data_IF_634552875712
#
_entry.id   IF_634552875712
#
_cell.length_a   1.000
_cell.length_b   1.000
_cell.length_c   1.000
_cell.angle_alpha   90.00
_cell.angle_beta   90.00
_cell.angle_gamma   90.00
#
_symmetry.space_group_name_H-M   'P 1'
#
loop_
_entity.id
_entity.type
_entity.pdbx_description
1 polymer ?
#
# COMPACT_ATOMS: atom_id res chain seq x y z
N UNK A 1 20.09 8.28 -4.51
CA UNK A 1 17.97 8.30 -4.62
C UNK A 1 17.98 8.38 -2.98
N UNK A 2 16.97 9.42 -2.94
CA UNK A 2 16.87 9.11 -1.34
C UNK A 2 15.41 8.49 -1.01
N UNK A 3 15.77 7.87 0.35
CA UNK A 3 14.66 6.97 1.41
C UNK A 3 14.67 7.33 2.56
N UNK A 4 13.13 7.37 2.47
CA UNK A 4 12.53 7.59 4.00
C UNK A 4 12.03 6.50 4.43
N UNK A 5 12.37 6.31 5.90
CA UNK A 5 12.08 5.02 6.52
C UNK A 5 10.85 4.99 7.24
N UNK A 6 10.02 6.30 7.61
CA UNK A 6 8.47 6.58 8.42
C UNK A 6 7.87 7.53 7.70
N UNK A 7 6.75 7.93 7.71
CA UNK A 7 5.27 8.43 7.07
C UNK A 7 4.78 8.70 8.27
N UNK A 8 4.10 9.96 8.12
CA UNK A 8 2.65 10.22 9.19
C UNK A 8 1.76 10.71 8.18
N UNK A 9 0.36 10.07 8.28
CA UNK A 9 -0.53 11.04 7.53
C UNK A 9 -0.74 12.56 7.76
N UNK A 10 -1.00 13.33 7.39
CA UNK A 10 -1.51 15.28 7.69
C UNK A 10 -3.03 15.02 8.49
N UNK A 11 -2.90 15.41 9.34
CA UNK A 11 -4.02 15.69 10.52
C UNK A 11 -3.62 14.65 11.42
N UNK A 12 -2.84 14.26 12.08
CA UNK A 12 -2.52 13.42 13.25
C UNK A 12 -2.78 12.11 12.59
N UNK A 13 -2.84 11.76 11.67
CA UNK A 13 -2.48 10.07 11.59
C UNK A 13 -1.88 9.69 11.93
N UNK A 14 -1.93 8.13 11.55
CA UNK A 14 -0.64 6.66 12.00
C UNK A 14 0.40 7.08 11.40
N UNK A 15 1.67 6.51 12.06
CA UNK A 15 2.95 6.75 11.64
C UNK A 15 3.10 5.29 10.75
N UNK A 16 3.14 5.04 9.63
CA UNK A 16 3.81 4.01 8.82
C UNK A 16 5.51 4.16 8.92
N UNK A 17 5.49 2.18 9.20
CA UNK A 17 7.06 2.39 8.86
C UNK A 17 7.70 1.18 7.31
N UNK A 18 8.39 1.89 6.86
CA UNK A 18 9.37 0.97 5.96
C UNK A 18 10.23 0.23 6.94
N UNK A 19 9.48 -1.37 6.06
CA UNK A 19 10.77 -2.07 6.98
C UNK A 19 12.22 -2.65 6.44
N UNK A 20 12.19 -1.92 5.20
CA UNK A 20 13.18 -1.68 4.44
C UNK A 20 14.53 -1.06 5.49
N UNK A 21 13.89 -0.36 5.95
CA UNK A 21 14.61 0.98 6.29
C UNK A 21 14.53 1.12 8.36
N UNK A 22 13.40 0.77 8.94
CA UNK A 22 13.39 0.76 10.57
C UNK A 22 13.50 -0.47 10.78
N UNK A 23 14.02 -0.92 11.93
CA UNK A 23 14.42 -2.09 12.83
C UNK A 23 13.63 -2.24 13.78
N UNK A 24 12.39 -2.73 13.39
CA UNK A 24 11.29 -3.24 14.07
C UNK A 24 11.96 -3.88 15.50
N UNK A 25 11.61 -3.66 16.39
CA UNK A 25 11.38 -4.44 17.93
C UNK A 25 10.41 -5.13 17.91
N UNK A 26 10.98 -6.54 18.85
CA UNK A 26 10.15 -7.52 18.72
C UNK A 26 8.71 -7.53 19.63
N UNK A 27 8.94 -6.62 20.33
CA UNK A 27 7.75 -6.15 21.59
C UNK A 27 7.11 -4.73 20.66
N UNK A 28 7.63 -4.37 19.86
CA UNK A 28 6.86 -3.00 18.93
C UNK A 28 5.67 -3.78 18.04
N UNK A 29 4.54 -2.61 18.34
CA UNK A 29 3.11 -3.04 16.85
C UNK A 29 4.56 -2.77 16.02
N UNK A 30 3.44 -3.84 14.94
CA UNK A 30 3.82 -3.47 13.59
C UNK A 30 2.68 -2.45 12.55
N UNK A 31 4.00 -1.62 12.34
CA UNK A 31 3.28 -0.47 12.08
C UNK A 31 3.52 -0.20 10.50
N UNK A 32 3.43 -1.29 9.82
CA UNK A 32 4.53 -1.79 8.37
C UNK A 32 3.14 -2.11 7.50
N UNK A 33 2.05 -2.33 7.99
CA UNK A 33 0.93 -2.57 7.22
C UNK A 33 -0.14 -1.30 7.02
N UNK A 34 -0.58 -1.28 5.64
CA UNK A 34 -1.18 -0.50 4.92
C UNK A 34 -2.39 -0.61 4.57
N UNK A 35 -3.42 0.09 4.10
CA UNK A 35 -4.71 -0.15 3.37
C UNK A 35 -4.11 1.16 2.42
N UNK A 36 -4.41 0.95 0.83
CA UNK A 36 -4.09 1.96 0.03
C UNK A 36 -4.89 1.36 -1.06
N UNK A 37 -5.87 2.43 -1.68
CA UNK A 37 -6.22 2.61 -2.97
C UNK A 37 -5.56 2.94 -4.64
N UNK A 38 -5.82 2.33 -5.37
CA UNK A 38 -5.35 2.52 -6.69
C UNK A 38 -6.53 2.41 -7.79
N UNK A 39 -6.54 2.64 -9.11
CA UNK A 39 -7.15 2.86 -10.09
C UNK A 39 -7.05 1.54 -11.15
N UNK A 40 -8.01 0.56 -11.20
CA UNK A 40 -7.07 -1.05 -11.80
C UNK A 40 -8.49 -0.58 -13.00
N UNK A 41 -7.67 -0.87 -13.76
CA UNK A 41 -8.60 -1.06 -15.30
C UNK A 41 -9.64 -1.93 -15.18
N UNK A 42 -11.05 -2.08 -15.43
CA UNK A 42 -11.46 -3.27 -15.34
C UNK A 42 -11.18 -4.40 -16.56
N UNK A 43 -11.11 -3.71 -17.69
CA UNK A 43 -10.63 -4.06 -19.19
C UNK A 43 -9.40 -4.35 -19.36
N UNK A 44 -8.49 -4.77 -18.40
CA UNK A 44 -7.21 -4.99 -18.63
C UNK A 44 -6.74 -6.32 -18.92
N UNK A 45 -7.69 -7.60 -19.14
CA UNK A 45 -7.67 -8.87 -20.44
C UNK A 45 -7.94 -8.32 -21.07
N UNK A 46 -9.00 -6.89 -21.61
CA UNK A 46 -9.47 -7.68 -23.02
C UNK A 46 -8.53 -6.12 -23.43
N UNK A 47 -7.71 -6.44 -24.70
CA UNK A 47 -6.81 -5.67 -25.11
C UNK A 47 -7.01 -3.98 -26.47
N UNK A 48 -8.71 -4.92 -26.79
CA UNK A 48 -9.19 -3.84 -27.41
C UNK A 48 -10.50 -3.09 -26.90
N UNK A 49 -10.52 -2.95 -25.89
CA UNK A 49 -11.82 -2.83 -25.22
C UNK A 49 -10.97 -1.31 -24.18
N UNK A 50 -12.22 -0.06 -24.29
CA UNK A 50 -12.03 0.87 -23.87
C UNK A 50 -11.78 0.82 -22.14
N UNK A 51 -10.41 1.46 -21.81
CA UNK A 51 -9.94 1.65 -20.56
C UNK A 51 -11.58 1.59 -19.57
N UNK A 52 -11.77 1.19 -18.54
CA UNK A 52 -12.28 1.37 -17.81
C UNK A 52 -11.78 1.27 -16.32
N UNK A 53 -11.57 2.60 -15.95
CA UNK A 53 -11.22 2.45 -14.09
C UNK A 53 -11.96 2.39 -13.13
N UNK A 54 -11.59 1.38 -12.00
CA UNK A 54 -12.51 1.78 -11.33
C UNK A 54 -11.15 1.99 -9.33
N UNK A 55 -11.58 2.69 -8.92
CA UNK A 55 -10.94 2.50 -7.43
C UNK A 55 -10.96 1.32 -6.80
N UNK A 56 -10.28 0.86 -6.29
CA UNK A 56 -9.70 -0.76 -5.98
C UNK A 56 -9.02 -0.62 -4.36
N UNK A 57 -9.55 -0.91 -2.74
CA UNK A 57 -8.34 -1.45 -2.25
C UNK A 57 -8.03 -2.45 -1.91
N UNK A 58 -6.55 -2.21 -1.48
CA UNK A 58 -5.90 -3.03 -1.72
C UNK A 58 -5.15 -3.04 -0.31
N UNK A 59 -4.40 -4.03 0.46
CA UNK A 59 -3.22 -4.11 1.67
C UNK A 59 -2.30 -4.55 1.19
N UNK A 60 -1.24 -3.84 1.77
CA UNK A 60 0.43 -4.47 1.68
C UNK A 60 1.10 -4.04 3.01
N UNK A 61 2.53 -4.65 3.26
CA UNK A 61 3.54 -4.42 3.68
C UNK A 61 4.24 -3.41 3.19
N UNK A 62 4.08 -2.17 3.63
CA UNK A 62 5.21 -1.33 3.45
C UNK A 62 6.85 -1.06 3.25
N UNK A 63 7.24 -1.13 2.49
CA UNK A 63 8.89 -1.80 2.60
C UNK A 63 9.96 -0.69 2.19
N UNK A 64 9.46 0.01 1.33
CA UNK A 64 10.31 1.59 1.02
C UNK A 64 9.80 2.70 0.43
N UNK A 65 9.93 4.14 1.27
CA UNK A 65 9.26 5.30 0.62
C UNK A 65 10.40 5.50 0.02
N UNK A 66 10.26 5.86 -1.77
CA UNK A 66 11.23 6.92 -2.18
C UNK A 66 10.53 8.36 -2.35
N UNK A 67 12.15 9.10 -2.96
CA UNK A 67 11.34 10.61 -3.01
C UNK A 67 12.36 11.08 -4.45
N UNK A 68 11.64 11.59 -5.39
CA UNK A 68 11.78 11.61 -6.38
C UNK A 68 11.44 13.46 -6.60
N UNK A 69 12.77 14.21 -6.52
CA UNK A 69 12.63 15.51 -6.86
C UNK A 69 12.95 15.85 -8.05
N UNK A 70 11.51 16.07 -8.80
CA UNK A 70 11.63 16.45 -10.17
C UNK A 70 11.84 17.75 -10.66
N UNK A 71 12.89 17.99 -11.49
CA UNK A 71 13.71 19.74 -11.91
C UNK A 71 12.73 20.41 -12.99
N UNK A 72 12.21 21.48 -12.58
CA UNK A 72 11.15 21.75 -14.01
C UNK A 72 11.83 21.72 -15.25
N UNK A 73 10.60 21.26 -15.99
CA UNK A 73 11.31 21.01 -17.35
C UNK A 73 9.72 20.87 -18.31
N UNK A 74 9.90 22.27 -18.88
CA UNK A 74 9.46 22.09 -20.06
C UNK A 74 8.56 21.06 -21.14
N UNK A 75 9.55 19.82 -21.52
CA UNK A 75 8.68 18.89 -22.30
C UNK A 75 7.96 18.21 -21.56
N UNK A 76 7.64 17.85 -20.42
CA UNK A 76 6.90 17.80 -18.95
C UNK A 76 5.78 18.60 -18.74
N UNK A 77 5.77 19.64 -19.46
CA UNK A 77 5.12 20.93 -18.77
C UNK A 77 5.15 21.48 -17.04
N UNK A 78 6.00 20.76 -16.59
CA UNK A 78 6.70 21.30 -15.20
C UNK A 78 6.90 22.46 -15.07
N UNK A 79 6.16 23.76 -14.75
CA UNK A 79 6.64 24.86 -14.79
C UNK A 79 8.00 25.23 -13.05
N UNK A 80 7.65 24.46 -12.53
CA UNK A 80 8.37 25.00 -11.39
C UNK A 80 8.44 22.99 -10.84
N UNK A 81 10.08 23.03 -9.73
CA UNK A 81 10.60 21.88 -9.38
C UNK A 81 9.28 21.15 -8.67
N UNK A 82 9.19 19.85 -8.59
CA UNK A 82 7.98 18.82 -7.66
C UNK A 82 8.88 17.74 -7.32
N UNK A 83 8.44 17.58 -5.97
CA UNK A 83 8.96 16.39 -4.75
C UNK A 83 7.79 15.39 -5.04
N UNK A 84 8.08 14.16 -5.59
CA UNK A 84 6.77 13.02 -5.70
C UNK A 84 7.55 11.98 -4.47
N UNK A 85 6.41 11.15 -3.75
CA UNK A 85 6.67 10.35 -2.79
C UNK A 85 6.00 9.12 -3.35
N UNK A 86 6.97 8.25 -3.45
CA UNK A 86 6.49 7.21 -3.93
C UNK A 86 6.29 5.70 -2.58
N UNK A 87 5.37 5.12 -2.32
CA UNK A 87 5.32 3.89 -1.45
C UNK A 87 5.67 2.75 -2.12
N UNK A 88 6.89 1.75 -1.91
CA UNK A 88 6.86 0.80 -2.31
C UNK A 88 6.54 -0.41 -1.34
N UNK A 89 5.47 -1.19 -1.54
CA UNK A 89 5.03 -2.38 -1.14
C UNK A 89 4.54 -3.37 -1.38
N UNK A 90 4.75 -4.68 -0.76
CA UNK A 90 4.33 -5.93 -0.76
C UNK A 90 2.54 -6.04 -1.43
N UNK A 91 2.00 -6.48 -1.92
CA UNK A 91 0.55 -6.57 -1.67
C UNK A 91 0.28 -7.79 -0.66
N UNK A 92 -0.90 -7.59 0.05
CA UNK A 92 -1.24 -9.06 0.64
C UNK A 92 -2.37 -9.50 -0.72
N UNK A 93 -1.95 -11.18 -1.04
CA UNK A 93 -2.77 -11.97 -1.38
C UNK A 93 -3.97 -12.06 -0.79
N UNK A 94 -5.06 -11.76 -1.05
CA UNK A 94 -6.12 -11.67 -0.47
C UNK A 94 -6.92 -13.02 -0.61
N UNK A 95 -7.32 -13.54 -0.04
CA UNK A 95 -8.04 -14.78 0.38
C UNK A 95 -9.72 -14.68 0.24
N UNK A 96 -10.45 -16.18 -0.16
CA UNK A 96 -12.10 -15.71 0.11
C UNK A 96 -11.99 -15.58 1.25
N UNK A 97 -12.94 -14.56 1.88
CA UNK A 97 -13.55 -14.00 3.33
C UNK A 97 -14.99 -15.22 3.54
N UNK A 98 -14.81 -15.95 4.66
CA UNK A 98 -15.97 -16.60 5.07
C UNK A 98 -17.33 -15.57 4.85
N UNK A 99 -18.18 -16.10 4.37
CA UNK A 99 -19.67 -15.56 3.75
C UNK A 99 -20.21 -14.93 5.36
N UNK A 100 -19.83 -15.91 6.18
CA UNK A 100 -20.22 -15.09 7.70
C UNK A 100 -19.65 -13.83 8.20
N UNK A 101 -18.58 -13.87 7.54
CA UNK A 101 -18.19 -12.34 7.88
C UNK A 101 -18.29 -11.27 6.88
N UNK A 102 -18.67 -11.43 5.71
CA UNK A 102 -18.75 -10.61 4.61
C UNK A 102 -19.39 -8.96 4.99
N UNK A 103 -20.28 -9.24 6.35
CA UNK A 103 -20.90 -7.75 6.18
C UNK A 103 -19.94 -7.00 7.18
N UNK A 104 -18.43 -7.89 8.09
CA UNK A 104 -17.83 -7.41 8.19
C UNK A 104 -16.60 -7.20 7.17
N UNK A 105 -15.81 -5.73 7.33
CA UNK A 105 -14.69 -5.25 6.91
C UNK A 105 -13.12 -5.87 6.69
N UNK A 106 -13.34 -7.19 7.12
CA UNK A 106 -12.07 -8.00 7.40
C UNK A 106 -12.10 -8.71 6.14
N UNK A 107 -10.54 -8.54 6.36
CA UNK A 107 -10.31 -9.29 4.83
C UNK A 107 -9.13 -10.47 5.49
N UNK A 108 -8.56 -12.05 4.52
CA UNK A 108 -8.13 -12.68 5.09
C UNK A 108 -6.53 -12.38 3.81
N UNK A 109 -5.53 -12.58 4.25
CA UNK A 109 -4.09 -13.44 3.23
C UNK A 109 -3.36 -14.11 3.88
N UNK A 110 -2.61 -14.98 3.16
CA UNK A 110 -1.63 -16.19 3.90
C UNK A 110 -0.19 -16.04 3.44
N UNK A 111 -0.22 -15.03 1.97
CA UNK A 111 0.69 -14.81 1.51
C UNK A 111 1.37 -13.27 1.07
N UNK A 112 2.16 -12.49 0.89
CA UNK A 112 2.55 -11.25 0.24
C UNK A 112 3.06 -12.18 -0.91
N UNK A 113 2.76 -10.62 -2.17
CA UNK A 113 3.36 -10.93 -3.60
C UNK A 113 4.59 -10.72 -3.05
N UNK A 114 5.47 -11.74 -4.48
CA UNK A 114 6.75 -11.07 -4.67
C UNK A 114 7.31 -10.42 -5.46
N UNK A 115 6.22 -9.34 -5.83
CA UNK A 115 6.26 -8.44 -6.88
C UNK A 115 6.12 -7.12 -5.95
N UNK A 116 6.51 -5.76 -5.99
CA UNK A 116 6.44 -4.82 -5.37
C UNK A 116 5.01 -4.00 -6.39
N UNK A 117 4.15 -3.44 -5.52
CA UNK A 117 3.53 -2.68 -5.98
C UNK A 117 4.41 -1.07 -5.70
N UNK A 118 4.48 0.28 -6.56
CA UNK A 118 5.04 1.07 -6.40
C UNK A 118 4.10 2.03 -6.82
N UNK A 119 3.43 2.92 -5.66
CA UNK A 119 2.14 3.77 -5.97
C UNK A 119 2.75 5.17 -5.35
N UNK A 120 1.93 6.33 -5.92
CA UNK A 120 2.00 7.97 -5.35
C UNK A 120 1.65 7.46 -3.60
N UNK A 121 2.52 8.05 -3.06
CA UNK A 121 2.39 8.03 -1.33
C UNK A 121 0.29 8.49 -0.90
N UNK A 122 0.21 9.26 -1.55
CA UNK A 122 -1.43 9.52 -1.97
C UNK A 122 -2.18 8.26 -1.66
N UNK A 123 -1.53 7.72 -2.57
CA UNK A 123 -2.86 6.41 -2.58
C UNK A 123 -2.91 5.36 -1.30
N UNK A 124 -2.03 5.79 -0.11
CA UNK A 124 -1.74 4.71 0.89
C UNK A 124 -2.99 5.89 2.10
N UNK A 125 -4.00 4.86 2.18
CA UNK A 125 -4.71 5.79 3.01
C UNK A 125 -5.06 5.72 4.92
N UNK A 126 -4.13 4.34 5.44
CA UNK A 126 -3.69 4.92 6.91
C UNK A 126 -3.42 3.23 7.43
N UNK A 127 -2.66 3.16 8.52
CA UNK A 127 -2.21 2.00 8.77
C UNK A 127 -3.23 1.02 9.25
N UNK A 128 -3.14 -0.57 8.78
CA UNK A 128 -4.00 -1.36 9.00
C UNK A 128 -3.54 -2.47 10.29
N UNK A 129 -4.43 -3.31 11.50
CA UNK A 129 -3.71 -3.86 12.16
C UNK A 129 -3.70 -5.00 11.52
N UNK A 130 -3.47 -6.53 11.95
CA UNK A 130 -2.87 -7.99 11.48
C UNK A 130 -3.06 -8.83 12.36
N UNK A 131 -3.99 -9.78 12.65
CA UNK A 131 -4.13 -10.42 13.82
C UNK A 131 -3.86 -12.19 13.06
N UNK A 132 -3.08 -12.68 13.76
CA UNK A 132 -2.94 -13.97 13.52
C UNK A 132 -3.84 -15.06 13.22
N UNK A 133 -4.26 -15.85 12.57
CA UNK A 133 -5.54 -17.26 13.09
C UNK A 133 -4.58 -18.22 12.05
N UNK A 134 -4.79 -19.10 12.49
CA UNK A 134 -4.51 -20.50 12.61
C UNK A 134 -3.64 -20.80 12.48
N UNK A 135 -2.51 -20.68 13.77
CA UNK A 135 -1.13 -20.02 14.49
C UNK A 135 0.01 -19.63 13.18
N UNK A 136 -1.38 -19.07 12.89
CA UNK A 136 -0.26 -17.81 11.72
C UNK A 136 -0.11 -18.20 10.72
N UNK A 137 -0.25 -18.95 9.79
CA UNK A 137 -0.64 -19.66 8.43
C UNK A 137 -1.71 -18.42 7.97
N UNK A 138 -2.55 -17.79 8.38
CA UNK A 138 -3.38 -16.78 7.57
C UNK A 138 -3.53 -15.55 8.14
N UNK A 139 -3.48 -14.63 8.22
CA UNK A 139 -4.08 -13.41 8.61
C UNK A 139 -5.25 -13.06 8.63
N UNK A 140 -5.91 -11.95 9.50
CA UNK A 140 -6.95 -11.23 9.25
C UNK A 140 -6.38 -9.77 9.19
N UNK A 141 -6.69 -8.79 8.18
CA UNK A 141 -6.43 -7.29 8.43
C UNK A 141 -7.76 -6.97 8.87
N UNK A 142 -7.42 -5.80 9.85
CA UNK A 142 -8.33 -4.94 10.27
C UNK A 142 -8.18 -3.67 10.12
N UNK A 143 -8.85 -2.49 9.57
CA UNK A 143 -8.94 -1.27 9.32
C UNK A 143 -9.94 -0.57 10.24
#
# INVERSE_FOLDING_TARGET
MEQWGKVCRIEGGDTMNAVGMVKMQADSRDASFVRYETLVDKNARQCNAASIYEKKTFYGKLQHIFVVRVPAHHSINLLAPETIFFAAIYPCQLISTPSALNSLDIHFYSTLSNTLDIVDITCVQCLVGRIPIDGGRVWAVVD
#
